data_IF_741088489302
#
_entry.id   IF_741088489302
#
_cell.length_a   1.000
_cell.length_b   1.000
_cell.length_c   1.000
_cell.angle_alpha   90.00
_cell.angle_beta   90.00
_cell.angle_gamma   90.00
#
_symmetry.space_group_name_H-M   'P 1'
#
loop_
_entity.id
_entity.type
_entity.pdbx_description
1 polymer ?
#
# COMPACT_ATOMS: atom_id res chain seq x y z
N UNK A 1 -25.79 31.17 8.16
CA UNK A 1 -26.04 30.70 6.52
C UNK A 1 -25.42 29.46 6.77
N UNK A 2 -26.10 28.61 7.58
CA UNK A 2 -25.70 26.88 7.97
C UNK A 2 -25.45 25.75 6.88
N UNK A 3 -24.83 25.41 7.28
CA UNK A 3 -24.18 24.00 6.40
C UNK A 3 -25.54 22.68 6.39
N UNK A 4 -25.21 21.77 5.13
CA UNK A 4 -25.12 20.42 5.58
C UNK A 4 -26.89 19.90 5.75
N UNK A 5 -27.33 19.45 5.29
CA UNK A 5 -28.79 18.45 5.75
C UNK A 5 -30.10 18.47 4.62
N UNK A 6 -29.82 18.28 2.94
CA UNK A 6 -31.19 17.13 2.53
C UNK A 6 -30.58 16.06 2.92
N UNK A 7 -31.52 15.56 4.60
CA UNK A 7 -30.98 14.13 4.57
C UNK A 7 -31.41 13.18 3.48
N UNK A 8 -30.78 12.54 2.91
CA UNK A 8 -31.42 11.21 1.90
C UNK A 8 -32.06 10.62 2.93
N UNK A 9 -33.57 10.58 2.29
CA UNK A 9 -34.38 9.92 2.69
C UNK A 9 -33.80 7.77 3.15
N UNK A 10 -34.01 7.69 4.57
CA UNK A 10 -33.45 6.25 5.03
C UNK A 10 -32.96 5.61 4.91
N UNK A 11 -34.21 5.26 3.01
CA UNK A 11 -34.79 4.42 2.03
C UNK A 11 -33.16 4.19 0.94
N UNK A 12 -33.22 5.37 0.84
CA UNK A 12 -32.35 5.88 -0.63
C UNK A 12 -30.51 5.46 0.19
N UNK A 13 -30.68 5.84 1.71
CA UNK A 13 -29.31 5.57 2.38
C UNK A 13 -29.22 4.09 2.55
N UNK A 14 -29.78 3.55 2.85
CA UNK A 14 -29.73 2.30 3.17
C UNK A 14 -29.21 1.46 1.61
N UNK A 15 -30.13 1.47 0.67
CA UNK A 15 -29.94 1.65 -0.65
C UNK A 15 -28.47 1.81 -1.48
N UNK A 16 -27.82 2.64 -0.54
CA UNK A 16 -26.60 3.42 -1.17
C UNK A 16 -25.52 3.06 -0.55
N UNK A 17 -25.38 2.94 0.98
CA UNK A 17 -25.20 2.00 1.68
C UNK A 17 -24.83 0.52 0.89
N UNK A 18 -25.90 -0.28 0.55
CA UNK A 18 -25.66 -1.39 0.40
C UNK A 18 -24.94 -1.76 -1.46
N UNK A 19 -25.28 -0.72 -2.16
CA UNK A 19 -24.56 -0.12 -3.31
C UNK A 19 -22.85 0.01 -3.02
N UNK A 20 -22.53 0.27 -2.86
CA UNK A 20 -21.18 0.76 -2.01
C UNK A 20 -20.72 -0.56 -1.13
N UNK A 21 -21.43 -1.56 -1.06
CA UNK A 21 -21.04 -3.00 -0.56
C UNK A 21 -19.80 -2.60 1.02
N UNK A 22 -20.86 -1.63 2.43
CA UNK A 22 -20.58 -0.83 3.10
C UNK A 22 -19.32 -0.56 3.35
N UNK A 23 -18.65 0.07 1.99
CA UNK A 23 -17.44 0.78 1.98
C UNK A 23 -17.71 1.91 2.12
N UNK A 24 -16.85 3.04 2.92
CA UNK A 24 -17.31 4.32 3.51
C UNK A 24 -16.79 5.73 2.49
N UNK A 25 -16.14 4.79 1.88
CA UNK A 25 -15.49 5.77 0.73
C UNK A 25 -16.50 5.89 -0.46
N UNK A 26 -16.80 4.72 -0.93
CA UNK A 26 -17.58 4.62 -2.01
C UNK A 26 -18.72 5.78 -2.05
N UNK A 27 -19.21 5.34 -0.60
CA UNK A 27 -20.74 6.30 -0.22
C UNK A 27 -20.20 7.65 -0.05
N UNK A 28 -19.46 8.19 0.26
CA UNK A 28 -18.31 9.46 0.00
C UNK A 28 -18.74 9.83 -1.68
N UNK A 29 -18.20 9.08 -1.92
CA UNK A 29 -18.27 9.44 -3.81
C UNK A 29 -19.26 9.58 -4.42
N UNK A 30 -20.43 8.37 -3.80
CA UNK A 30 -21.42 8.35 -4.20
C UNK A 30 -22.35 9.84 -3.60
N UNK A 31 -22.40 9.81 -2.68
CA UNK A 31 -22.94 11.26 -2.08
C UNK A 31 -22.18 12.52 -3.05
N UNK A 32 -21.09 12.59 -3.10
CA UNK A 32 -20.38 14.04 -3.96
C UNK A 32 -20.66 13.80 -5.03
N UNK A 33 -20.77 13.11 -5.77
CA UNK A 33 -21.40 12.60 -7.36
C UNK A 33 -23.20 13.16 -7.30
N UNK A 34 -23.93 12.84 -6.42
CA UNK A 34 -25.48 13.18 -6.37
C UNK A 34 -25.16 14.62 -6.66
N UNK A 35 -24.22 15.23 -5.02
CA UNK A 35 -24.44 16.81 -4.92
C UNK A 35 -23.99 17.45 -5.94
N UNK A 36 -22.96 17.34 -7.03
CA UNK A 36 -22.64 17.65 -8.28
C UNK A 36 -24.22 17.67 -9.22
N UNK A 37 -25.02 17.29 -9.08
CA UNK A 37 -26.05 17.06 -10.13
C UNK A 37 -25.92 16.25 -11.07
N UNK A 38 -24.90 14.98 -11.02
CA UNK A 38 -24.80 13.71 -11.94
C UNK A 38 -26.05 13.13 -11.86
N UNK A 39 -26.18 11.97 -13.22
CA UNK A 39 -27.18 11.19 -13.16
C UNK A 39 -26.89 9.85 -12.65
N UNK A 40 -28.00 9.41 -11.41
CA UNK A 40 -27.77 8.32 -10.84
C UNK A 40 -27.14 7.22 -11.69
N UNK A 41 -26.47 6.76 -11.24
CA UNK A 41 -25.65 5.59 -11.93
C UNK A 41 -26.13 4.13 -11.92
N UNK A 42 -26.72 3.98 -12.85
CA UNK A 42 -27.38 2.79 -13.13
C UNK A 42 -26.84 1.82 -12.49
N UNK A 43 -27.44 1.02 -11.25
CA UNK A 43 -26.88 -0.04 -10.58
C UNK A 43 -26.89 -1.71 -11.36
N UNK A 44 -25.39 -1.65 -12.19
CA UNK A 44 -24.99 -2.99 -11.62
C UNK A 44 -24.11 -4.29 -10.90
N UNK A 45 -23.66 -4.84 -11.26
CA UNK A 45 -22.69 -5.62 -9.94
C UNK A 45 -22.16 -4.89 -8.98
N UNK A 46 -22.07 -4.84 -7.75
CA UNK A 46 -21.60 -3.90 -6.57
C UNK A 46 -19.86 -3.78 -7.23
N UNK A 47 -19.32 -4.41 -7.36
CA UNK A 47 -17.55 -4.41 -7.38
C UNK A 47 -17.28 -3.40 -8.60
N UNK A 48 -17.93 -3.83 -10.05
CA UNK A 48 -17.56 -2.32 -11.24
C UNK A 48 -18.56 -1.32 -10.74
N UNK A 49 -19.26 -1.09 -10.18
CA UNK A 49 -19.71 0.44 -9.98
C UNK A 49 -18.90 1.27 -9.23
N UNK A 50 -18.39 0.69 -7.99
CA UNK A 50 -17.46 1.43 -7.00
C UNK A 50 -15.95 1.54 -7.87
N UNK A 51 -15.09 0.80 -8.46
CA UNK A 51 -14.62 0.60 -9.31
C UNK A 51 -14.30 1.97 -10.52
N UNK A 52 -15.09 2.03 -11.19
CA UNK A 52 -15.71 2.54 -12.73
C UNK A 52 -15.71 4.08 -11.68
N UNK A 53 -15.83 4.48 -10.18
CA UNK A 53 -16.24 6.12 -9.71
C UNK A 53 -14.76 6.02 -9.62
N UNK A 54 -14.37 5.04 -8.57
CA UNK A 54 -12.81 5.42 -8.60
C UNK A 54 -12.07 5.96 -9.48
N UNK A 55 -11.91 5.24 -10.32
CA UNK A 55 -11.44 5.57 -11.41
C UNK A 55 -11.64 6.98 -12.71
N UNK A 56 -13.36 7.48 -12.22
CA UNK A 56 -13.85 8.84 -12.81
C UNK A 56 -12.95 9.96 -12.13
N UNK A 57 -11.91 9.81 -10.96
CA UNK A 57 -11.06 11.01 -10.49
C UNK A 57 -10.23 11.15 -11.36
N UNK A 58 -9.54 9.67 -11.92
CA UNK A 58 -8.70 10.21 -13.02
C UNK A 58 -8.90 10.80 -14.40
N UNK A 59 -9.91 10.78 -14.23
CA UNK A 59 -10.52 11.30 -15.85
C UNK A 59 -9.81 12.65 -16.10
N UNK A 60 -9.55 13.52 -15.22
CA UNK A 60 -9.86 15.02 -15.32
C UNK A 60 -8.10 15.42 -15.49
N UNK A 61 -6.97 15.06 -15.29
CA UNK A 61 -5.71 14.90 -14.71
C UNK A 61 -4.77 15.20 -15.90
N UNK A 62 -5.74 14.65 -17.06
CA UNK A 62 -4.82 14.47 -18.29
C UNK A 62 -3.72 12.82 -18.31
N UNK A 63 -3.30 13.02 -19.75
CA UNK A 63 -2.79 11.73 -19.97
C UNK A 63 -1.59 11.45 -19.15
N UNK A 64 -0.58 12.12 -18.97
CA UNK A 64 0.92 12.08 -18.00
C UNK A 64 0.50 11.62 -16.79
N UNK A 65 -0.76 12.51 -16.09
CA UNK A 65 -1.01 12.21 -14.79
C UNK A 65 -1.91 10.63 -14.59
N UNK A 66 -2.10 10.07 -15.66
CA UNK A 66 -3.30 9.06 -15.49
C UNK A 66 -1.84 7.97 -15.68
N UNK A 67 -1.07 7.79 -16.72
CA UNK A 67 0.36 6.88 -16.97
C UNK A 67 0.82 6.98 -15.49
N UNK A 68 1.11 8.13 -15.20
CA UNK A 68 2.27 8.08 -13.86
C UNK A 68 1.40 7.27 -12.51
N UNK A 69 -0.22 7.39 -12.40
CA UNK A 69 -0.60 7.13 -11.35
C UNK A 69 -1.06 5.39 -12.07
N UNK A 70 -1.00 4.69 -12.97
CA UNK A 70 -1.27 3.40 -13.66
C UNK A 70 0.27 2.51 -13.56
N UNK A 71 1.56 3.75 -13.27
CA UNK A 71 2.65 3.20 -12.95
C UNK A 71 2.68 2.99 -11.75
N UNK A 72 2.42 4.14 -10.55
CA UNK A 72 2.24 3.98 -9.39
C UNK A 72 1.91 2.97 -8.52
N UNK A 73 0.28 2.78 -9.23
CA UNK A 73 -0.46 1.70 -8.98
C UNK A 73 0.63 0.01 -8.41
N UNK A 74 1.40 0.34 -9.58
CA UNK A 74 2.36 -1.14 -9.61
C UNK A 74 3.13 -1.26 -8.20
N UNK A 75 3.46 -0.28 -8.16
CA UNK A 75 4.32 -0.44 -6.73
C UNK A 75 3.63 -0.55 -5.35
N UNK A 76 2.60 -0.24 -5.49
CA UNK A 76 1.38 -0.20 -4.28
C UNK A 76 0.90 1.08 -3.71
N UNK A 77 0.18 1.18 -2.31
CA UNK A 77 -0.41 2.04 -2.50
C UNK A 77 0.64 3.57 -1.73
N UNK A 78 1.83 3.01 -1.13
CA UNK A 78 3.00 3.97 -1.03
C UNK A 78 4.44 3.37 -1.92
N UNK A 79 4.74 4.91 -2.41
CA UNK A 79 5.75 4.26 -3.51
C UNK A 79 6.71 5.22 -3.72
N UNK A 80 8.56 5.01 -3.85
CA UNK A 80 8.93 6.14 -4.27
C UNK A 80 9.22 6.80 -5.76
N UNK A 81 8.49 8.12 -5.49
CA UNK A 81 8.54 8.93 -6.88
C UNK A 81 9.43 8.63 -8.16
N UNK A 82 11.25 8.67 -8.19
CA UNK A 82 11.78 8.23 -8.52
C UNK A 82 12.10 7.16 -9.25
N UNK A 83 11.19 5.99 -8.89
CA UNK A 83 11.26 4.48 -9.94
C UNK A 83 9.76 4.68 -10.22
N UNK A 84 9.01 5.76 -10.13
CA UNK A 84 7.49 5.58 -11.40
C UNK A 84 7.39 6.19 -12.19
N UNK A 85 8.59 7.78 -12.49
CA UNK A 85 8.56 8.49 -13.28
C UNK A 85 8.86 7.29 -14.47
N UNK A 86 10.32 6.83 -14.28
CA UNK A 86 10.69 5.74 -15.68
C UNK A 86 10.17 4.83 -16.04
N UNK A 87 8.80 4.12 -15.03
CA UNK A 87 8.41 3.23 -15.72
C UNK A 87 7.21 3.50 -15.87
N UNK A 88 6.49 4.88 -16.14
CA UNK A 88 5.75 5.47 -17.02
C UNK A 88 5.78 6.01 -18.24
N UNK A 89 7.35 5.96 -18.38
CA UNK A 89 7.82 6.42 -19.70
C UNK A 89 7.83 8.11 -19.83
N UNK A 90 7.99 8.75 -18.45
CA UNK A 90 7.88 10.43 -18.23
C UNK A 90 9.59 10.69 -18.11
N UNK A 91 9.95 11.89 -18.63
CA UNK A 91 11.06 12.55 -18.32
C UNK A 91 10.75 13.27 -16.86
N UNK A 92 12.08 13.93 -16.51
CA UNK A 92 11.44 13.98 -15.00
C UNK A 92 10.83 15.08 -14.86
N UNK A 93 10.97 15.86 -15.78
CA UNK A 93 9.82 17.40 -15.62
C UNK A 93 8.86 17.00 -16.05
N UNK A 94 8.57 16.49 -16.77
CA UNK A 94 7.06 15.43 -16.93
C UNK A 94 6.21 14.59 -15.64
N UNK A 95 7.55 13.96 -15.47
CA UNK A 95 7.11 12.86 -13.56
C UNK A 95 6.70 13.82 -13.39
N UNK A 96 7.42 14.88 -12.65
CA UNK A 96 7.36 15.97 -11.26
C UNK A 96 5.65 16.71 -11.67
N UNK A 97 5.74 17.56 -12.67
CA UNK A 97 4.48 17.66 -12.98
C UNK A 97 3.18 16.93 -12.80
N UNK A 98 3.65 15.60 -13.26
CA UNK A 98 2.38 14.39 -13.41
C UNK A 98 1.91 13.92 -11.67
N UNK A 99 2.98 14.09 -11.14
CA UNK A 99 2.95 14.05 -9.18
C UNK A 99 2.25 15.19 -8.71
N UNK A 100 2.56 16.38 -9.39
CA UNK A 100 1.82 17.95 -8.59
C UNK A 100 0.56 17.59 -8.95
N UNK A 101 0.31 17.45 -10.12
CA UNK A 101 -0.95 17.78 -10.69
C UNK A 101 -1.96 16.41 -9.89
N UNK A 102 -1.65 15.33 -9.77
CA UNK A 102 -2.46 14.33 -8.71
C UNK A 102 -2.39 14.91 -7.52
N UNK A 103 -1.31 15.27 -6.59
CA UNK A 103 -1.69 15.88 -5.34
C UNK A 103 -2.58 17.16 -5.38
N UNK A 104 -1.90 17.92 -6.25
CA UNK A 104 -3.62 18.82 -6.30
C UNK A 104 -4.49 18.82 -6.39
N UNK A 105 -5.06 17.66 -6.88
CA UNK A 105 -6.36 16.66 -7.47
C UNK A 105 -6.68 16.27 -6.03
N UNK A 106 -6.21 15.67 -5.04
CA UNK A 106 -6.35 15.40 -3.58
C UNK A 106 -6.05 13.30 -3.77
N UNK A 107 -5.52 12.99 -5.15
CA UNK A 107 -5.40 11.44 -5.39
C UNK A 107 -4.24 10.94 -4.51
N UNK A 108 -2.85 11.75 -4.73
CA UNK A 108 -2.04 11.58 -4.10
C UNK A 108 -1.43 12.69 -2.72
N UNK A 109 -0.41 11.90 -1.43
CA UNK A 109 0.09 12.89 -0.71
C UNK A 109 1.56 12.61 -0.72
N UNK A 110 2.17 12.91 0.13
CA UNK A 110 3.57 12.92 0.18
C UNK A 110 4.09 12.71 1.67
N UNK A 111 3.61 11.55 2.28
CA UNK A 111 3.60 11.23 3.47
C UNK A 111 5.10 11.54 4.43
N UNK A 112 5.96 11.61 3.16
CA UNK A 112 7.26 11.61 4.05
C UNK A 112 8.23 12.27 2.71
N UNK A 113 9.63 12.93 3.04
CA UNK A 113 10.01 12.90 2.02
C UNK A 113 10.85 11.55 1.44
N UNK A 114 10.58 12.12 0.07
CA UNK A 114 11.57 10.43 -1.11
C UNK A 114 10.01 9.48 -1.08
N UNK A 115 8.75 9.83 -0.67
CA UNK A 115 7.88 9.27 -0.84
C UNK A 115 6.61 9.71 -1.11
N UNK A 116 5.66 9.33 -2.11
CA UNK A 116 4.88 9.17 -2.52
C UNK A 116 3.48 8.47 -1.90
N UNK A 117 2.19 8.76 -1.48
CA UNK A 117 1.36 7.71 -1.48
C UNK A 117 -0.19 8.26 -1.73
N UNK A 118 -1.46 6.73 -2.29
CA UNK A 118 -2.40 6.96 -2.83
C UNK A 118 -3.27 7.65 -1.37
N UNK A 119 -4.18 8.78 -1.67
CA UNK A 119 -5.09 9.14 -0.33
C UNK A 119 -5.47 8.20 0.09
N UNK A 120 -6.10 7.18 -0.93
CA UNK A 120 -6.65 6.14 -0.39
C UNK A 120 -6.09 4.53 -1.29
N UNK A 121 -5.31 3.53 -0.44
CA UNK A 121 -5.20 2.52 -1.05
C UNK A 121 -5.60 1.91 -1.93
N UNK A 122 -7.14 1.82 -2.14
CA UNK A 122 -8.36 1.30 -3.08
C UNK A 122 -8.12 2.20 -4.38
N UNK A 123 -7.49 3.35 -4.76
CA UNK A 123 -7.11 4.03 -6.01
C UNK A 123 -6.02 3.29 -6.40
N UNK A 124 -4.79 2.22 -5.93
CA UNK A 124 -4.10 1.40 -6.32
C UNK A 124 -4.80 0.50 -6.70
N UNK A 125 -5.14 -0.22 -6.02
CA UNK A 125 -6.37 -1.74 -6.12
C UNK A 125 -6.93 -1.66 -7.98
N UNK A 126 -7.75 -0.34 -7.61
CA UNK A 126 -8.40 0.06 -9.01
C UNK A 126 -7.50 0.26 -10.53
N UNK A 127 -6.65 0.76 -10.68
CA UNK A 127 -5.77 1.16 -11.18
C UNK A 127 -4.93 0.16 -11.67
N UNK A 128 -4.38 -0.90 -10.72
CA UNK A 128 -3.61 -2.01 -11.36
C UNK A 128 -4.36 -3.24 -11.53
N UNK A 129 -6.02 -3.24 -11.20
CA UNK A 129 -6.98 -4.04 -11.98
C UNK A 129 -7.44 -3.30 -13.22
N UNK A 130 -7.25 -2.45 -13.37
CA UNK A 130 -7.44 -1.78 -15.19
C UNK A 130 -6.81 -2.31 -15.83
N UNK A 131 -4.98 -2.11 -16.09
CA UNK A 131 -4.90 -2.95 -16.61
C UNK A 131 -4.54 -3.95 -17.35
N UNK A 132 -5.02 -4.32 -18.92
CA UNK A 132 -4.82 -5.52 -19.08
C UNK A 132 -4.21 -6.24 -18.68
N UNK A 133 -3.97 -7.40 -18.77
CA UNK A 133 -3.24 -8.27 -17.89
C UNK A 133 -1.37 -8.54 -18.62
N UNK A 134 -1.73 -8.18 -19.71
CA UNK A 134 -0.38 -8.15 -20.70
C UNK A 134 0.67 -6.67 -20.46
N UNK A 135 -0.43 -5.84 -20.31
CA UNK A 135 0.52 -4.52 -19.81
C UNK A 135 0.43 -4.24 -17.90
N UNK A 136 0.14 -5.33 -17.38
CA UNK A 136 -0.19 -5.11 -15.91
C UNK A 136 1.64 -6.09 -15.92
N UNK A 137 1.61 -7.35 -16.29
CA UNK A 137 3.01 -8.32 -16.38
C UNK A 137 4.26 -7.38 -16.69
N UNK A 138 4.01 -6.27 -18.41
CA UNK A 138 4.61 -5.65 -18.55
C UNK A 138 5.44 -4.70 -17.78
N UNK A 139 4.65 -3.92 -17.20
CA UNK A 139 4.91 -2.86 -15.97
C UNK A 139 5.48 -3.09 -14.57
N UNK A 140 5.12 -4.74 -14.26
CA UNK A 140 5.65 -5.18 -13.32
C UNK A 140 7.07 -6.23 -14.00
N UNK A 141 7.53 -5.92 -14.97
CA UNK A 141 8.83 -6.60 -15.42
C UNK A 141 9.93 -5.46 -15.07
N UNK A 142 8.92 -4.40 -15.69
CA UNK A 142 9.80 -2.81 -15.68
C UNK A 142 10.25 -2.56 -14.35
N UNK A 143 9.10 -2.66 -13.63
CA UNK A 143 8.87 -2.06 -11.81
C UNK A 143 10.51 -3.22 -11.42
N UNK A 144 10.05 -4.28 -11.73
CA UNK A 144 11.27 -5.51 -11.35
C UNK A 144 12.84 -4.79 -11.55
N UNK A 145 12.77 -4.74 -12.86
CA UNK A 145 13.91 -3.87 -13.42
C UNK A 145 14.68 -2.78 -12.64
N UNK A 146 13.67 -1.91 -12.36
CA UNK A 146 14.05 -0.72 -11.72
C UNK A 146 14.22 -0.67 -10.38
N UNK A 147 13.75 -1.79 -9.92
CA UNK A 147 14.16 -2.05 -8.29
C UNK A 147 15.52 -2.52 -8.54
N UNK A 148 15.82 -3.66 -8.87
CA UNK A 148 17.13 -4.21 -9.23
C UNK A 148 18.25 -3.17 -9.67
N UNK A 149 17.76 -2.80 -10.50
CA UNK A 149 18.94 -1.47 -10.52
C UNK A 149 18.74 -0.50 -9.62
N UNK A 150 18.19 -0.08 -8.90
CA UNK A 150 18.38 0.89 -7.21
C UNK A 150 18.30 0.44 -6.23
N UNK A 151 18.80 -1.10 -6.29
CA UNK A 151 20.03 -1.72 -5.15
C UNK A 151 18.69 -1.83 -3.74
N UNK A 152 17.36 -1.52 -4.25
CA UNK A 152 15.93 -2.07 -3.30
C UNK A 152 16.24 -3.45 -2.88
N UNK A 153 15.68 -3.58 -1.90
CA UNK A 153 15.44 -5.13 -0.91
C UNK A 153 14.80 -5.97 -2.20
N UNK A 154 15.93 -7.06 -1.96
CA UNK A 154 15.42 -8.18 -3.04
C UNK A 154 13.90 -8.43 -3.31
N UNK A 155 13.06 -8.43 -1.23
CA UNK A 155 11.98 -9.00 -1.42
C UNK A 155 10.93 -8.11 -2.12
N UNK A 156 11.23 -6.94 -2.49
CA UNK A 156 10.12 -5.96 -2.45
C UNK A 156 10.14 -6.31 -4.63
N UNK A 157 11.50 -6.41 -5.15
CA UNK A 157 11.82 -6.63 -6.53
C UNK A 157 11.29 -8.53 -6.90
N UNK A 158 11.21 -9.30 -5.68
CA UNK A 158 10.95 -10.41 -6.24
C UNK A 158 9.44 -10.40 -6.43
N UNK A 159 8.65 -9.80 -5.63
CA UNK A 159 6.95 -9.81 -6.04
C UNK A 159 6.68 -9.54 -7.40
N UNK A 160 7.30 -8.71 -7.64
CA UNK A 160 7.24 -8.39 -8.98
C UNK A 160 7.86 -9.07 -10.32
N UNK A 161 8.92 -9.85 -10.05
CA UNK A 161 9.32 -10.60 -11.02
C UNK A 161 7.91 -11.72 -11.10
N UNK A 162 7.73 -12.61 -9.86
CA UNK A 162 6.94 -13.17 -10.11
C UNK A 162 5.33 -12.60 -10.71
N UNK A 163 5.19 -11.66 -10.39
CA UNK A 163 3.72 -10.89 -11.15
C UNK A 163 3.61 -11.06 -12.35
N UNK A 164 4.98 -11.13 -13.01
CA UNK A 164 5.33 -10.36 -14.30
C UNK A 164 5.33 -11.63 -15.00
N UNK A 165 5.93 -12.73 -14.23
CA UNK A 165 5.46 -14.50 -15.08
C UNK A 165 6.99 -14.34 -15.52
N UNK A 166 8.11 -13.51 -15.21
CA UNK A 166 10.20 -13.69 -15.96
C UNK A 166 10.15 -14.98 -15.91
N UNK A 167 9.64 -16.09 -16.52
CA UNK A 167 10.14 -17.51 -16.09
C UNK A 167 11.67 -17.53 -17.29
N UNK A 168 12.65 -18.29 -16.61
CA UNK A 168 13.82 -18.49 -17.48
C UNK A 168 14.50 -17.13 -17.18
N UNK A 169 14.48 -15.73 -17.04
CA UNK A 169 15.51 -14.72 -16.63
C UNK A 169 16.47 -14.81 -15.48
N UNK A 170 17.67 -14.99 -15.76
CA UNK A 170 18.56 -15.15 -14.63
C UNK A 170 18.29 -14.81 -13.51
N UNK A 171 18.30 -13.07 -13.36
CA UNK A 171 18.13 -12.25 -12.89
C UNK A 171 17.01 -11.95 -11.74
N UNK A 172 16.12 -12.38 -12.56
CA UNK A 172 14.80 -12.77 -11.58
C UNK A 172 14.98 -13.83 -10.77
N UNK A 173 15.84 -15.27 -11.09
CA UNK A 173 16.14 -16.02 -10.57
C UNK A 173 16.95 -16.02 -9.28
N UNK A 174 17.89 -15.08 -9.54
CA UNK A 174 18.83 -14.83 -8.42
C UNK A 174 18.33 -13.75 -7.37
N UNK A 175 17.02 -12.91 -7.76
CA UNK A 175 16.75 -12.07 -6.59
C UNK A 175 15.72 -12.74 -5.81
N UNK A 176 14.94 -14.08 -6.61
CA UNK A 176 13.96 -14.64 -5.91
C UNK A 176 14.56 -15.62 -5.01
N UNK A 177 15.76 -16.00 -5.08
CA UNK A 177 16.34 -17.22 -4.27
C UNK A 177 17.00 -16.10 -3.26
N UNK A 178 17.55 -14.99 -3.15
CA UNK A 178 18.09 -13.93 -2.47
C UNK A 178 16.88 -13.55 -1.47
N UNK A 179 15.98 -13.80 -2.32
CA UNK A 179 14.47 -12.81 -1.27
C UNK A 179 13.57 -14.18 -0.48
N UNK A 180 14.50 -15.80 -0.95
CA UNK A 180 13.84 -16.89 -0.03
C UNK A 180 15.08 -16.93 0.92
N UNK A 181 16.48 -16.98 0.68
CA UNK A 181 17.06 -17.16 1.28
C UNK A 181 16.46 -16.06 2.79
N UNK A 182 16.75 -14.80 2.66
CA UNK A 182 15.91 -13.95 3.66
C UNK A 182 14.71 -14.00 4.49
N UNK A 183 13.84 -14.27 3.56
CA UNK A 183 12.15 -14.91 3.95
C UNK A 183 12.47 -15.98 5.06
N UNK A 184 13.45 -17.13 4.89
CA UNK A 184 13.82 -18.05 5.38
C UNK A 184 14.20 -17.76 7.22
N UNK A 185 15.36 -17.28 6.76
CA UNK A 185 16.13 -16.54 7.91
C UNK A 185 15.39 -16.07 8.99
N UNK A 186 14.85 -14.80 8.60
CA UNK A 186 13.56 -14.06 9.38
C UNK A 186 12.47 -15.30 10.11
N UNK A 187 12.02 -16.11 9.13
CA UNK A 187 11.11 -17.11 9.94
C UNK A 187 11.98 -18.17 10.68
N UNK A 188 13.19 -18.14 10.47
CA UNK A 188 13.59 -19.62 11.70
C UNK A 188 14.05 -18.04 12.98
N UNK A 189 14.31 -16.74 12.58
CA UNK A 189 14.56 -16.23 14.18
C UNK A 189 13.52 -16.29 14.86
N UNK A 190 12.31 -15.53 14.08
CA UNK A 190 10.89 -15.74 14.40
C UNK A 190 10.07 -16.72 15.08
N UNK A 191 10.80 -18.21 14.86
CA UNK A 191 10.46 -19.89 15.42
C UNK A 191 11.30 -19.62 16.69
N UNK A 192 12.50 -19.23 16.32
CA UNK A 192 13.64 -18.99 17.60
C UNK A 192 13.53 -18.30 19.13
N UNK A 193 12.56 -17.37 18.75
CA UNK A 193 11.98 -16.27 19.47
C UNK A 193 10.60 -16.43 20.13
N UNK A 194 10.13 -17.30 19.60
CA UNK A 194 8.58 -17.98 19.65
C UNK A 194 9.03 -19.50 20.44
N UNK A 195 10.14 -19.96 20.49
CA UNK A 195 10.58 -20.88 21.16
C UNK A 195 11.53 -20.94 22.14
N UNK A 196 11.89 -19.54 22.84
CA UNK A 196 12.73 -19.14 23.49
C UNK A 196 11.63 -19.37 25.24
N UNK A 197 11.42 -20.75 26.03
CA UNK A 197 11.03 -20.64 26.89
C UNK A 197 11.33 -18.86 28.03
N UNK A 198 10.84 -18.25 28.65
CA UNK A 198 10.96 -17.42 29.20
C UNK A 198 12.07 -18.03 29.72
N UNK A 199 13.25 -17.50 30.14
CA UNK A 199 14.43 -18.24 31.15
C UNK A 199 14.02 -18.20 32.48
N UNK A 200 13.72 -19.28 33.17
CA UNK A 200 13.62 -19.69 34.49
C UNK A 200 13.90 -18.59 35.56
N UNK A 201 13.77 -18.13 36.58
CA UNK A 201 13.72 -17.13 37.37
C UNK A 201 14.84 -17.32 38.57
N UNK A 202 16.06 -18.55 37.79
CA UNK A 202 16.87 -18.60 38.70
C UNK A 202 18.16 -18.05 37.85
N UNK A 203 18.22 -17.27 37.44
CA UNK A 203 19.32 -16.50 36.59
C UNK A 203 19.46 -14.92 37.07
N UNK A 204 18.31 -14.85 38.11
CA UNK A 204 18.70 -13.29 39.07
C UNK A 204 19.81 -13.76 39.88
N UNK A 205 21.14 -13.47 40.03
CA UNK A 205 21.30 -13.38 41.55
C UNK A 205 20.56 -12.58 42.95
N UNK A 206 19.91 -13.12 43.61
CA UNK A 206 19.47 -12.86 44.72
C UNK A 206 20.84 -12.80 45.91
N UNK A 207 20.61 -11.45 46.26
CA UNK A 207 22.15 -11.49 47.30
C UNK A 207 20.89 -10.70 47.99
N UNK A 208 20.73 -11.37 49.50
CA UNK A 208 20.56 -10.89 51.01
C UNK A 208 21.73 -11.52 51.88
N UNK A 209 22.52 -10.36 51.78
CA UNK A 209 23.49 -10.47 53.37
C UNK A 209 22.37 -9.71 54.17
N UNK A 210 21.75 -9.95 55.00
CA UNK A 210 21.36 -9.35 56.22
C UNK A 210 21.60 -10.28 57.65
N UNK A 211 22.52 -9.51 58.09
CA UNK A 211 22.23 -10.00 60.08
C UNK A 211 21.86 -11.17 60.58
N UNK A 212 22.74 -11.70 61.29
CA UNK A 212 22.20 -11.51 63.09
C UNK A 212 23.58 -12.10 63.62
N UNK A 213 24.17 -10.98 64.74
CA UNK A 213 24.47 -10.99 66.07
C UNK A 213 23.02 -11.51 66.87
N UNK A 214 23.48 -12.05 68.17
CA UNK A 214 24.81 -12.05 69.24
C UNK A 214 24.91 -13.31 70.05
N UNK A 215 26.21 -13.22 70.79
CA UNK A 215 26.88 -13.68 71.96
C UNK A 215 26.81 -14.89 72.81
N UNK A 216 26.72 -15.42 73.73
CA UNK A 216 27.68 -14.26 74.64
C UNK A 216 29.41 -15.20 75.13
N UNK A 217 29.78 -14.55 76.03
CA UNK A 217 30.94 -14.38 76.86
C UNK A 217 31.62 -15.52 78.01
N UNK A 218 32.79 -15.93 77.86
CA UNK A 218 33.77 -15.76 78.92
C UNK A 218 35.10 -16.48 78.68
N UNK A 219 36.45 -15.82 78.57
CA UNK A 219 37.36 -15.65 79.62
C UNK A 219 38.52 -14.42 79.48
#
# INVERSE_FOLDING_TARGET
>A
GDLLGAELPADQAGEMWRACGGNPLLLQLAAGSLAAGQERPRLGPQAGLGRRMLLARFAGVGNSASRYAQAAAIFGPQFRPGLVGPLAGLAEPDSTAALQALCAAGLLVAPAPGWAAFVHPLFAEALAEDAPDLVRARLHAGAFRLLVAAGVDPSEAAGHAVAASLVGDPQAVAVLERAGRAALAHGALGAATAHCPTPPNWLVPSRPLTCCSPSPTRS
#
